data_IF_023343646476
#
_entry.id   IF_023343646476
#
_cell.length_a   1.000
_cell.length_b   1.000
_cell.length_c   1.000
_cell.angle_alpha   90.00
_cell.angle_beta   90.00
_cell.angle_gamma   90.00
#
_symmetry.space_group_name_H-M   'P 1'
#
loop_
_entity.id
_entity.type
_entity.pdbx_description
1 polymer ?
#
# COMPACT_ATOMS: atom_id res chain seq x y z
N UNK A 1 58.93 -14.24 -39.62
CA UNK A 1 58.40 -15.36 -38.93
C UNK A 1 57.75 -14.48 -37.59
N UNK A 2 56.63 -13.94 -37.44
CA UNK A 2 55.35 -14.42 -37.94
C UNK A 2 55.18 -15.33 -36.80
N UNK A 3 54.27 -15.57 -35.59
CA UNK A 3 53.67 -15.68 -34.61
C UNK A 3 52.68 -14.72 -33.98
N UNK A 4 51.51 -14.32 -34.48
CA UNK A 4 50.07 -15.13 -33.93
C UNK A 4 49.76 -15.79 -32.62
N UNK A 5 49.07 -15.39 -31.24
CA UNK A 5 47.46 -15.07 -31.52
C UNK A 5 47.28 -14.17 -30.19
N UNK A 6 46.25 -13.84 -30.61
CA UNK A 6 44.65 -13.90 -30.34
C UNK A 6 44.03 -14.47 -28.89
N UNK A 7 43.29 -13.25 -28.14
CA UNK A 7 42.27 -13.69 -27.10
C UNK A 7 42.36 -13.93 -25.80
N UNK A 8 40.94 -13.10 -25.65
CA UNK A 8 40.48 -13.30 -24.49
C UNK A 8 39.97 -13.04 -22.87
N UNK A 9 39.40 -12.17 -22.69
CA UNK A 9 38.60 -12.20 -20.80
C UNK A 9 38.85 -11.04 -20.12
N UNK A 10 37.87 -10.33 -20.23
CA UNK A 10 37.09 -9.63 -18.92
C UNK A 10 38.23 -9.46 -17.38
N UNK A 11 37.85 -8.00 -16.74
CA UNK A 11 37.52 -8.15 -15.45
C UNK A 11 36.60 -6.82 -15.39
N UNK A 12 35.56 -6.78 -15.06
CA UNK A 12 34.69 -5.93 -14.35
C UNK A 12 35.11 -5.76 -13.28
N UNK A 13 35.29 -4.89 -12.17
CA UNK A 13 35.12 -4.76 -10.95
C UNK A 13 34.99 -2.93 -10.06
N UNK A 14 33.19 -3.03 -10.53
CA UNK A 14 32.70 -2.28 -9.16
C UNK A 14 32.83 -0.57 -9.36
N UNK A 15 32.42 0.35 -9.70
CA UNK A 15 31.97 1.29 -9.12
C UNK A 15 30.27 2.19 -8.98
N UNK A 16 29.60 1.17 -8.28
CA UNK A 16 28.43 0.99 -7.45
C UNK A 16 28.20 1.48 -6.43
N UNK A 17 29.49 2.19 -5.66
CA UNK A 17 29.54 2.71 -4.28
C UNK A 17 29.04 4.32 -4.09
N UNK A 18 29.46 4.90 -5.50
CA UNK A 18 29.53 6.55 -5.91
C UNK A 18 28.00 7.30 -5.77
N UNK A 19 27.28 6.57 -5.51
CA UNK A 19 26.10 7.75 -5.81
C UNK A 19 24.72 7.54 -4.79
N UNK A 20 25.32 7.68 -3.42
CA UNK A 20 24.93 7.95 -1.81
C UNK A 20 25.22 9.20 -1.71
N UNK A 21 26.58 9.34 -1.44
CA UNK A 21 27.28 10.51 -0.92
C UNK A 21 27.18 11.61 -1.39
N UNK A 22 26.37 12.01 -2.29
CA UNK A 22 25.97 12.70 -3.44
C UNK A 22 25.48 13.93 -3.11
N UNK A 23 23.84 13.18 -3.09
CA UNK A 23 22.50 13.85 -2.69
C UNK A 23 22.42 14.25 -1.35
N UNK A 24 23.76 13.41 -0.06
CA UNK A 24 23.41 14.17 0.93
C UNK A 24 24.32 15.55 1.66
N UNK A 25 25.36 14.99 0.57
CA UNK A 25 26.76 16.98 0.28
C UNK A 25 26.32 18.19 0.56
N UNK A 26 24.88 18.31 -0.16
CA UNK A 26 24.54 20.08 -0.48
C UNK A 26 23.70 20.43 0.13
N UNK A 27 22.48 19.49 0.71
CA UNK A 27 21.43 20.14 1.36
C UNK A 27 21.57 20.45 3.05
N UNK A 28 21.16 21.84 3.55
CA UNK A 28 21.32 22.19 4.93
C UNK A 28 21.06 20.72 5.47
N UNK A 29 21.67 20.35 6.43
CA UNK A 29 21.06 19.00 7.60
C UNK A 29 20.07 18.94 7.45
N UNK A 30 18.80 18.41 6.89
CA UNK A 30 17.24 18.17 6.75
C UNK A 30 17.30 16.47 7.40
N UNK A 31 17.23 16.61 8.46
CA UNK A 31 16.61 15.14 9.00
C UNK A 31 15.32 14.98 8.77
N UNK A 32 15.52 13.77 7.71
CA UNK A 32 14.13 12.86 7.62
C UNK A 32 14.15 11.40 8.59
N UNK A 33 13.24 11.37 8.62
CA UNK A 33 12.74 10.23 9.77
C UNK A 33 11.86 9.06 8.59
N UNK A 34 12.67 7.87 8.68
CA UNK A 34 11.62 6.92 7.98
C UNK A 34 10.82 6.19 9.19
N UNK A 35 9.74 6.13 8.60
CA UNK A 35 8.08 5.23 9.53
C UNK A 35 7.90 4.59 9.20
N UNK A 36 8.57 4.13 8.15
CA UNK A 36 7.92 1.74 8.28
C UNK A 36 9.23 1.21 7.99
N UNK A 37 9.10 0.31 7.76
CA UNK A 37 9.84 -0.90 8.11
C UNK A 37 9.76 -1.60 6.94
N UNK A 38 10.16 -2.54 5.58
CA UNK A 38 9.71 -3.32 4.85
C UNK A 38 10.20 -4.66 5.10
N UNK A 39 9.38 -5.88 4.98
CA UNK A 39 9.43 -7.42 5.05
C UNK A 39 9.80 -8.34 3.82
N UNK A 40 11.02 -8.08 3.91
CA UNK A 40 11.92 -8.72 3.12
C UNK A 40 12.46 -7.61 1.78
N UNK A 41 12.95 -8.33 0.79
CA UNK A 41 13.33 -7.17 -0.34
C UNK A 41 14.25 -6.58 -0.09
N UNK A 42 15.02 -6.49 0.73
CA UNK A 42 15.99 -5.54 1.24
C UNK A 42 17.42 -5.03 0.60
N UNK A 43 17.59 -5.91 0.16
CA UNK A 43 18.31 -6.37 -1.41
C UNK A 43 18.21 -5.23 -2.46
N UNK A 44 16.66 -5.07 -2.66
CA UNK A 44 16.66 -4.64 -3.94
C UNK A 44 16.39 -3.10 -3.88
N UNK A 45 17.34 -2.49 -5.07
CA UNK A 45 17.62 -1.14 -4.93
C UNK A 45 16.80 -0.24 -4.85
N UNK A 46 16.71 0.83 -4.47
CA UNK A 46 15.34 1.92 -4.62
C UNK A 46 15.54 2.24 -5.65
N UNK A 47 13.92 2.37 -6.57
CA UNK A 47 13.56 3.06 -7.75
C UNK A 47 13.09 4.14 -7.24
N UNK A 48 13.29 5.10 -8.51
CA UNK A 48 12.63 6.30 -8.53
C UNK A 48 11.05 6.30 -9.42
N UNK A 49 10.65 7.23 -8.39
CA UNK A 49 9.04 6.94 -9.11
C UNK A 49 8.67 7.29 -10.69
N UNK A 50 9.50 7.92 -11.06
CA UNK A 50 9.66 7.91 -12.75
C UNK A 50 9.51 6.69 -13.53
N UNK A 51 11.05 5.71 -12.85
CA UNK A 51 11.54 4.37 -13.18
C UNK A 51 10.11 3.54 -13.42
N UNK A 52 9.62 3.44 -12.08
CA UNK A 52 8.21 2.71 -12.00
C UNK A 52 6.87 3.21 -12.71
N UNK A 53 6.92 4.27 -13.18
CA UNK A 53 5.65 4.34 -14.36
C UNK A 53 6.09 4.06 -15.30
N UNK A 54 7.52 4.17 -16.32
CA UNK A 54 7.67 3.92 -17.05
C UNK A 54 8.14 2.63 -17.49
N UNK A 55 8.28 1.77 -16.58
CA UNK A 55 8.17 0.33 -16.51
C UNK A 55 7.26 -0.48 -16.79
N UNK A 56 7.08 -1.52 -17.88
CA UNK A 56 6.38 -2.44 -18.34
C UNK A 56 5.97 -3.24 -16.86
N UNK A 57 4.52 -3.38 -16.84
CA UNK A 57 4.01 -4.38 -15.61
C UNK A 57 3.91 -5.72 -16.31
N UNK A 58 3.97 -7.05 -15.18
CA UNK A 58 4.31 -7.04 -13.70
C UNK A 58 6.37 -6.86 -13.26
N UNK A 59 5.96 -5.85 -12.24
CA UNK A 59 7.15 -5.38 -11.63
C UNK A 59 7.35 -5.42 -9.88
N UNK A 60 8.20 -5.20 -9.68
CA UNK A 60 8.45 -5.66 -8.32
C UNK A 60 9.45 -4.31 -8.03
N UNK A 61 9.08 -3.25 -6.89
CA UNK A 61 9.86 -2.44 -6.50
C UNK A 61 10.38 -1.86 -5.15
N UNK A 62 11.03 -1.47 -4.79
CA UNK A 62 11.30 -0.68 -3.34
C UNK A 62 11.74 0.88 -3.42
N UNK A 63 11.18 1.23 -2.71
CA UNK A 63 10.73 2.89 -2.34
C UNK A 63 10.97 3.53 -1.34
N UNK A 64 11.87 5.14 -1.70
CA UNK A 64 11.96 5.40 -0.23
C UNK A 64 10.76 6.97 -0.62
N UNK A 65 9.96 7.33 -0.53
CA UNK A 65 8.76 8.13 -0.24
C UNK A 65 8.23 8.79 0.66
N UNK A 66 7.14 10.27 0.02
CA UNK A 66 6.41 10.51 1.08
C UNK A 66 4.97 10.27 0.68
N UNK A 67 3.99 9.93 1.73
CA UNK A 67 2.79 9.86 1.55
C UNK A 67 2.30 11.38 1.52
N UNK A 68 1.51 11.69 -0.10
CA UNK A 68 1.29 13.20 0.20
C UNK A 68 -0.21 13.34 0.42
N UNK A 69 -0.99 11.83 -0.07
CA UNK A 69 -2.41 12.29 0.50
C UNK A 69 -2.76 10.33 0.75
N UNK A 70 -4.22 10.18 0.93
CA UNK A 70 -4.95 8.98 1.20
C UNK A 70 -6.13 9.38 1.15
N UNK A 71 -6.83 8.39 0.61
CA UNK A 71 -8.47 7.76 0.59
C UNK A 71 -8.76 6.17 1.03
N UNK A 72 -9.79 6.26 2.13
CA UNK A 72 -10.41 6.90 2.32
C UNK A 72 -10.37 7.92 3.75
N UNK A 73 -10.55 9.45 4.05
CA UNK A 73 -10.25 9.62 4.95
C UNK A 73 -10.94 9.05 6.27
N UNK A 74 -10.55 8.75 7.49
CA UNK A 74 -10.95 8.33 8.62
C UNK A 74 -11.83 9.22 9.58
N UNK A 75 -12.86 9.62 8.90
CA UNK A 75 -14.04 10.76 9.58
C UNK A 75 -14.59 9.78 10.47
N UNK A 76 -15.18 8.37 10.02
CA UNK A 76 -15.95 7.77 10.79
C UNK A 76 -15.49 6.37 10.83
N UNK A 77 -15.61 5.18 11.70
CA UNK A 77 -14.89 4.38 11.45
C UNK A 77 -15.18 3.25 10.36
N UNK A 78 -16.89 2.96 9.82
CA UNK A 78 -17.68 3.02 8.74
C UNK A 78 -17.07 3.55 7.41
N UNK A 79 -16.74 4.63 7.07
CA UNK A 79 -15.73 5.60 6.43
C UNK A 79 -14.71 4.89 6.02
N UNK A 80 -14.22 4.32 6.19
CA UNK A 80 -12.85 3.92 6.39
C UNK A 80 -12.42 2.30 6.37
N UNK A 81 -13.76 1.47 6.16
CA UNK A 81 -13.72 0.47 5.58
C UNK A 81 -15.07 -0.35 4.96
N UNK A 82 -14.28 -1.28 3.93
CA UNK A 82 -15.22 -1.46 2.85
C UNK A 82 -15.24 -3.78 3.35
N UNK A 83 -16.46 -4.14 2.40
CA UNK A 83 -16.81 -5.49 2.68
C UNK A 83 -16.50 -6.04 1.41
N UNK A 84 -15.91 -6.98 1.56
CA UNK A 84 -15.40 -7.80 0.41
C UNK A 84 -15.63 -9.42 0.70
N UNK A 85 -16.34 -10.19 -0.84
CA UNK A 85 -17.05 -11.25 -1.08
C UNK A 85 -15.63 -11.80 -1.32
N UNK A 86 -15.12 -13.11 -0.35
CA UNK A 86 -14.18 -14.06 -1.24
C UNK A 86 -14.55 -14.92 -1.96
N UNK A 87 -15.76 -15.16 -2.30
CA UNK A 87 -16.18 -16.20 -3.30
C UNK A 87 -16.06 -15.77 -4.83
N UNK A 88 -16.75 -14.26 -5.42
CA UNK A 88 -17.04 -13.36 -6.18
C UNK A 88 -15.72 -12.04 -6.33
N UNK A 89 -14.97 -11.97 -5.35
CA UNK A 89 -14.41 -10.64 -5.09
C UNK A 89 -14.95 -9.41 -5.40
N UNK A 90 -16.63 -9.34 -5.07
CA UNK A 90 -17.19 -8.02 -4.68
C UNK A 90 -17.09 -7.48 -3.79
N UNK A 91 -16.60 -6.30 -4.11
CA UNK A 91 -16.47 -4.96 -3.05
C UNK A 91 -17.10 -3.96 -2.89
N UNK A 92 -17.67 -3.82 -1.61
CA UNK A 92 -18.46 -2.02 -1.82
C UNK A 92 -17.70 -1.60 -0.08
N UNK A 93 -18.01 -0.01 -0.29
CA UNK A 93 -17.68 0.69 1.01
C UNK A 93 -19.07 0.46 2.18
N UNK A 94 -18.86 -0.16 3.38
CA UNK A 94 -20.02 -0.63 4.61
C UNK A 94 -21.26 1.12 4.36
N UNK A 95 -20.64 1.58 4.16
CA UNK A 95 -21.87 2.86 3.68
C UNK A 95 -22.81 3.30 2.76
N UNK A 96 -22.51 2.14 1.85
CA UNK A 96 -23.19 2.42 0.77
C UNK A 96 -24.92 1.79 0.76
N UNK A 97 -25.89 2.49 0.49
CA UNK A 97 -27.29 2.34 1.04
C UNK A 97 -27.88 1.50 -0.21
N UNK A 98 -27.21 -0.13 -0.25
CA UNK A 98 -27.52 -0.85 -1.30
C UNK A 98 -27.21 -2.37 -0.42
N UNK A 99 -27.07 -2.40 0.93
CA UNK A 99 -27.26 -3.66 1.56
C UNK A 99 -28.57 -3.18 1.99
N UNK A 100 -29.03 -4.36 1.75
CA UNK A 100 -30.86 -4.11 2.34
C UNK A 100 -30.54 -4.87 3.92
N UNK A 101 -31.41 -4.81 5.06
CA UNK A 101 -31.27 -4.88 6.35
C UNK A 101 -31.48 -6.28 6.51
N UNK A 102 -32.25 -7.03 5.81
CA UNK A 102 -31.89 -8.61 6.36
C UNK A 102 -31.35 -9.59 5.38
N UNK A 103 -29.53 -8.66 4.73
CA UNK A 103 -28.57 -8.95 4.42
C UNK A 103 -27.60 -9.30 5.30
N UNK A 104 -28.14 -8.66 6.65
CA UNK A 104 -26.75 -9.01 7.52
C UNK A 104 -27.50 -9.42 9.29
N UNK A 105 -26.73 -10.03 10.06
CA UNK A 105 -27.03 -10.53 11.12
C UNK A 105 -26.15 -9.76 12.24
N UNK A 106 -26.12 -9.93 13.31
CA UNK A 106 -25.76 -9.24 14.69
C UNK A 106 -24.46 -10.25 15.64
N UNK A 107 -23.77 -10.42 15.37
CA UNK A 107 -23.19 -11.11 16.60
C UNK A 107 -22.24 -10.56 17.41
N UNK A 108 -21.84 -10.56 18.65
CA UNK A 108 -20.98 -9.93 19.47
C UNK A 108 -20.93 -8.03 19.41
N UNK A 109 -22.01 -7.25 18.94
CA UNK A 109 -22.49 -5.88 18.88
C UNK A 109 -21.89 -5.66 17.55
N UNK A 110 -21.44 -6.69 16.43
CA UNK A 110 -21.16 -6.15 15.07
C UNK A 110 -22.07 -6.59 13.64
N UNK A 111 -22.10 -6.23 13.26
CA UNK A 111 -23.36 -6.36 11.79
C UNK A 111 -22.23 -7.37 10.84
N UNK A 112 -22.83 -8.36 10.01
CA UNK A 112 -21.75 -9.53 9.27
C UNK A 112 -23.19 -9.50 7.70
N UNK A 113 -22.52 -8.70 6.91
CA UNK A 113 -23.09 -8.74 5.90
C UNK A 113 -23.04 -10.14 4.73
N UNK A 114 -24.17 -10.63 4.18
CA UNK A 114 -24.15 -11.80 3.61
C UNK A 114 -23.91 -11.31 1.98
N UNK A 115 -23.07 -11.46 0.86
CA UNK A 115 -22.69 -10.99 -0.66
C UNK A 115 -23.91 -10.91 -1.18
N UNK A 116 -24.49 -9.60 -1.61
CA UNK A 116 -25.90 -9.42 -2.44
C UNK A 116 -25.42 -9.92 -3.81
N UNK A 117 -24.33 -10.10 -4.68
CA UNK A 117 -24.12 -10.39 -5.85
C UNK A 117 -24.36 -11.83 -5.82
N UNK A 118 -23.61 -12.70 -4.96
CA UNK A 118 -23.90 -14.21 -5.09
C UNK A 118 -25.34 -14.63 -4.63
N UNK A 119 -25.88 -13.76 -3.65
CA UNK A 119 -27.11 -13.77 -3.54
C UNK A 119 -28.13 -13.49 -5.02
N UNK A 120 -27.59 -12.85 -5.63
CA UNK A 120 -28.11 -12.51 -6.66
C UNK A 120 -28.37 -14.20 -7.61
N UNK A 121 -26.98 -14.72 -7.43
CA UNK A 121 -26.61 -16.24 -8.41
C UNK A 121 -27.37 -17.44 -7.94
N UNK A 122 -27.30 -17.39 -6.42
CA UNK A 122 -27.80 -18.56 -5.98
C UNK A 122 -29.08 -18.28 -5.59
N UNK A 123 -29.80 -20.14 -5.60
CA UNK A 123 -31.12 -20.15 -5.47
C UNK A 123 -30.87 -20.89 -4.18
N UNK A 124 -30.22 -21.06 -3.63
CA UNK A 124 -29.57 -21.80 -2.42
C UNK A 124 -29.38 -20.56 -1.09
N UNK A 125 -29.94 -21.10 0.11
CA UNK A 125 -29.33 -20.44 1.25
C UNK A 125 -28.14 -20.23 1.71
N UNK A 126 -26.91 -20.75 1.12
CA UNK A 126 -25.64 -20.50 1.55
C UNK A 126 -25.02 -19.86 0.68
N UNK A 127 -25.46 -18.36 0.67
CA UNK A 127 -24.89 -17.54 0.40
C UNK A 127 -23.26 -16.76 1.58
N UNK A 128 -22.26 -16.53 0.86
CA UNK A 128 -20.70 -16.18 1.38
C UNK A 128 -21.15 -14.94 2.92
N UNK A 129 -20.50 -15.14 3.49
CA UNK A 129 -20.33 -13.57 4.66
C UNK A 129 -18.99 -12.91 3.80
N UNK A 130 -19.33 -11.73 3.44
CA UNK A 130 -18.46 -11.01 3.51
C UNK A 130 -17.28 -10.36 4.33
N UNK A 131 -15.99 -10.04 3.73
CA UNK A 131 -15.29 -10.25 4.94
C UNK A 131 -15.15 -8.34 4.75
N UNK A 132 -14.96 -7.94 6.28
CA UNK A 132 -14.31 -6.56 6.37
C UNK A 132 -13.16 -6.45 6.16
N UNK A 133 -12.66 -5.09 5.39
CA UNK A 133 -11.60 -4.67 5.15
C UNK A 133 -10.74 -3.53 5.22
N UNK A 134 -9.36 -2.92 5.38
CA UNK A 134 -9.26 -1.85 4.58
C UNK A 134 -8.84 -1.83 2.90
N UNK A 135 -9.28 -0.98 2.87
CA UNK A 135 -9.08 -0.63 1.50
C UNK A 135 -8.70 0.88 1.15
N UNK A 136 -7.26 1.31 0.97
CA UNK A 136 -6.42 2.63 1.27
C UNK A 136 -6.07 2.95 -0.28
N UNK A 137 -6.18 4.38 -0.99
CA UNK A 137 -4.92 4.17 -1.71
C UNK A 137 -3.90 5.74 -1.58
N UNK A 138 -2.71 4.96 -1.33
CA UNK A 138 -1.99 6.43 -1.11
C UNK A 138 -1.81 6.86 -2.59
N UNK A 139 -1.38 8.35 -1.95
CA UNK A 139 -0.98 9.58 -3.06
C UNK A 139 0.53 9.46 -2.32
N UNK A 140 1.60 8.44 -3.40
CA UNK A 140 3.05 8.38 -3.00
C UNK A 140 3.48 9.74 -3.75
N UNK A 141 4.94 10.44 -3.36
CA UNK A 141 5.66 11.50 -4.43
C UNK A 141 7.43 11.64 -3.67
N UNK A 142 7.92 11.31 -4.42
CA UNK A 142 9.40 12.06 -4.25
C UNK A 142 9.70 13.26 -4.30
N UNK A 143 8.79 14.13 -4.60
CA UNK A 143 8.63 15.85 -5.02
C UNK A 143 8.70 16.48 -6.18
N UNK A 144 8.80 14.98 -6.88
CA UNK A 144 8.59 15.39 -8.41
C UNK A 144 7.35 14.69 -9.13
N UNK A 145 7.43 13.60 -8.81
CA UNK A 145 6.45 12.73 -9.64
C UNK A 145 5.49 12.30 -8.19
N UNK A 146 4.34 11.26 -8.77
CA UNK A 146 2.73 11.04 -8.31
C UNK A 146 2.76 10.02 -8.76
N UNK A 147 2.75 8.60 -7.33
CA UNK A 147 2.14 7.20 -7.59
C UNK A 147 0.91 7.50 -7.05
N UNK A 148 -0.18 6.67 -7.46
CA UNK A 148 -1.14 5.67 -6.89
C UNK A 148 -0.92 4.53 -6.55
N UNK A 149 -1.23 4.34 -5.01
CA UNK A 149 -0.40 3.00 -4.78
C UNK A 149 -1.86 2.30 -3.87
N UNK A 150 -2.31 1.38 -4.03
CA UNK A 150 -3.58 0.58 -3.86
C UNK A 150 -2.77 -0.26 -2.15
N UNK A 151 -3.60 0.07 -0.76
CA UNK A 151 -3.03 -1.10 0.69
C UNK A 151 -4.48 -1.25 0.94
N UNK A 152 -4.34 -2.72 0.93
CA UNK A 152 -5.92 -3.77 1.08
C UNK A 152 -5.31 -4.91 1.66
N UNK A 153 -6.59 -5.58 2.60
CA UNK A 153 -7.05 -7.07 3.20
C UNK A 153 -5.57 -7.35 3.80
N UNK A 154 -4.56 -8.21 4.01
CA UNK A 154 -3.52 -8.88 4.60
C UNK A 154 -2.23 -7.53 4.69
N UNK A 155 -2.29 -6.62 3.36
CA UNK A 155 -1.22 -5.84 3.36
C UNK A 155 -1.76 -4.63 4.19
N UNK A 156 -2.85 -4.32 4.27
CA UNK A 156 -3.50 -3.13 5.17
C UNK A 156 -3.26 -3.90 6.50
N UNK A 157 -3.78 -4.68 6.93
CA UNK A 157 -3.58 -5.34 8.27
C UNK A 157 -2.29 -5.42 8.52
N UNK A 158 -1.14 -5.70 7.59
CA UNK A 158 0.32 -5.73 7.91
C UNK A 158 0.75 -4.36 8.33
N UNK A 159 0.12 -3.53 7.86
CA UNK A 159 1.27 -1.88 7.62
C UNK A 159 0.61 -1.20 9.10
N UNK A 160 -0.71 -2.04 9.11
CA UNK A 160 -1.26 -1.70 11.02
C UNK A 160 -1.00 -2.33 11.71
N UNK A 161 0.50 -2.91 11.46
CA UNK A 161 0.89 -3.45 12.79
C UNK A 161 0.09 -4.72 13.48
N UNK A 162 -0.62 -5.72 12.68
CA UNK A 162 -1.57 -6.60 12.52
C UNK A 162 -3.12 -6.02 13.05
N UNK A 163 -3.11 -5.22 13.30
CA UNK A 163 -4.47 -4.00 13.37
C UNK A 163 -5.68 -4.94 12.83
N UNK A 164 -6.38 -5.87 13.08
CA UNK A 164 -7.85 -6.43 12.14
C UNK A 164 -8.21 -5.51 11.90
N UNK A 165 -9.76 -4.91 10.68
CA UNK A 165 -10.58 -4.28 10.86
C UNK A 165 -11.69 -4.82 11.87
N UNK A 166 -11.60 -6.24 12.54
CA UNK A 166 -13.35 -6.24 13.75
C UNK A 166 -12.42 -5.64 14.57
N UNK A 167 -10.74 -5.46 15.06
CA UNK A 167 -10.73 -4.48 16.17
C UNK A 167 -10.90 -3.71 16.19
N UNK A 168 -11.04 -2.86 15.04
CA UNK A 168 -10.88 -1.49 15.07
C UNK A 168 -11.99 -0.53 14.53
N UNK A 169 -13.30 -1.73 14.52
CA UNK A 169 -14.13 -1.45 14.70
C UNK A 169 -14.68 -1.48 16.53
N UNK A 170 -14.13 -2.66 17.03
CA UNK A 170 -14.89 -2.84 18.21
C UNK A 170 -13.98 -1.87 19.22
N UNK A 171 -12.72 -1.28 19.06
CA UNK A 171 -11.93 -0.38 20.16
C UNK A 171 -11.55 0.71 19.68
N UNK A 172 -12.25 1.82 20.16
CA UNK A 172 -11.46 3.18 20.10
C UNK A 172 -10.56 3.27 20.29
N UNK A 173 -9.38 2.71 21.00
CA UNK A 173 -8.23 2.81 21.13
C UNK A 173 -7.55 2.85 19.97
N UNK A 174 -7.56 1.71 19.25
CA UNK A 174 -7.04 1.06 18.04
C UNK A 174 -7.24 1.73 16.68
N UNK A 175 -9.23 2.93 16.84
CA UNK A 175 -8.81 3.54 15.97
C UNK A 175 -7.99 4.75 15.99
N UNK A 176 -8.08 4.98 17.32
CA UNK A 176 -7.00 6.06 17.73
C UNK A 176 -5.22 5.79 16.97
N UNK A 177 -5.24 5.00 17.45
CA UNK A 177 -3.56 3.97 17.04
C UNK A 177 -3.69 4.51 15.30
N UNK A 178 -4.87 3.78 14.69
CA UNK A 178 -4.38 3.85 12.95
C UNK A 178 -4.42 5.42 12.77
N UNK A 179 -5.45 6.28 13.91
CA UNK A 179 -5.75 7.77 13.21
C UNK A 179 -4.36 8.44 13.29
N UNK A 180 -3.41 7.69 14.55
CA UNK A 180 -1.96 8.63 14.73
C UNK A 180 -1.32 8.06 14.16
N UNK A 181 -1.22 6.65 13.23
CA UNK A 181 -0.03 6.23 12.21
C UNK A 181 -0.20 7.03 10.82
N UNK A 182 -1.55 7.52 10.59
CA UNK A 182 -2.04 8.07 8.85
C UNK A 182 -1.64 9.93 8.92
N UNK A 183 -1.98 10.23 10.43
CA UNK A 183 -1.50 11.94 10.73
C UNK A 183 -0.20 11.83 10.76
N UNK A 184 1.05 10.49 11.54
CA UNK A 184 2.64 10.85 11.27
C UNK A 184 2.84 10.79 9.97
N UNK A 185 2.24 9.92 8.68
CA UNK A 185 2.77 10.07 7.39
C UNK A 185 2.02 11.03 6.83
N UNK A 186 1.17 11.63 6.38
CA UNK A 186 0.29 12.27 5.83
C UNK A 186 0.95 13.82 6.02
N UNK A 187 1.37 14.10 4.66
CA UNK A 187 1.95 15.53 3.94
C UNK A 187 1.88 16.42 3.64
N UNK A 188 0.60 16.74 3.55
CA UNK A 188 0.12 17.58 2.46
C UNK A 188 -0.31 19.00 3.96
N UNK A 189 -0.17 18.95 5.46
CA UNK A 189 -0.10 20.30 5.62
C UNK A 189 0.72 20.91 5.93
N UNK A 190 1.88 21.34 4.90
CA UNK A 190 3.09 21.53 5.14
C UNK A 190 3.17 23.58 5.59
N UNK A 191 3.11 23.65 7.13
CA UNK A 191 3.22 24.70 8.01
C UNK A 191 5.13 24.62 8.09
N UNK A 192 5.09 23.84 8.93
CA UNK A 192 6.86 23.32 9.12
C UNK A 192 7.10 21.86 9.40
N UNK A 193 8.02 21.21 8.76
CA UNK A 193 8.84 20.47 9.10
C UNK A 193 8.62 18.79 9.69
N UNK A 194 7.09 18.26 8.72
CA UNK A 194 6.93 16.65 8.79
C UNK A 194 8.09 16.77 7.29
N UNK A 195 9.07 15.74 7.71
CA UNK A 195 10.22 15.04 6.93
C UNK A 195 10.43 13.78 6.64
N UNK A 196 8.77 13.17 6.84
CA UNK A 196 8.21 11.92 7.10
C UNK A 196 8.55 11.24 5.80
N UNK A 197 9.39 10.02 5.54
CA UNK A 197 9.29 9.34 4.63
C UNK A 197 9.27 8.08 4.87
N UNK A 198 8.05 7.31 3.95
CA UNK A 198 8.10 5.47 3.78
C UNK A 198 9.37 4.82 3.37
N UNK A 199 9.59 3.82 3.64
CA UNK A 199 10.19 2.76 3.14
C UNK A 199 9.05 1.90 2.81
N UNK A 200 8.93 1.68 1.31
CA UNK A 200 7.90 0.85 1.20
C UNK A 200 8.07 -0.21 -0.17
N UNK A 201 7.66 -1.27 -0.30
CA UNK A 201 7.34 -2.15 -1.45
C UNK A 201 6.27 -1.86 -2.38
N UNK A 202 6.52 -1.72 -3.67
CA UNK A 202 5.75 -1.59 -4.66
C UNK A 202 5.69 -2.24 -5.79
N UNK A 203 4.63 -3.29 -6.14
CA UNK A 203 4.01 -4.22 -7.35
C UNK A 203 3.07 -3.38 -8.31
N UNK A 204 3.75 -3.42 -9.44
CA UNK A 204 2.87 -2.74 -10.63
C UNK A 204 2.18 -4.59 -11.27
N UNK A 205 0.67 -4.50 -11.98
CA UNK A 205 0.32 -5.43 -12.57
C UNK A 205 -0.62 -4.79 -13.27
N UNK A 206 -1.66 -5.39 -13.86
CA UNK A 206 -2.68 -4.62 -15.46
C UNK A 206 -3.84 -5.54 -14.59
N UNK A 207 -4.57 -4.49 -14.35
CA UNK A 207 -6.01 -4.21 -13.80
C UNK A 207 -7.09 -4.14 -15.02
N UNK A 208 -8.36 -3.94 -14.88
CA UNK A 208 -9.48 -3.73 -15.70
C UNK A 208 -9.05 -3.23 -17.19
N UNK A 209 -9.25 -3.21 -18.47
CA UNK A 209 -9.14 -2.83 -19.52
C UNK A 209 -7.37 -2.67 -19.21
N UNK A 210 -6.35 -3.64 -19.49
CA UNK A 210 -5.00 -2.98 -19.04
C UNK A 210 -4.62 -2.39 -19.06
N UNK A 211 -5.55 -1.23 -17.65
CA UNK A 211 -4.40 -0.29 -17.22
C UNK A 211 -3.18 -0.75 -16.19
N UNK A 212 -2.49 -0.09 -16.23
CA UNK A 212 -0.93 -0.17 -14.72
C UNK A 212 -1.86 0.68 -14.00
N UNK A 213 -1.67 -0.97 -12.19
CA UNK A 213 -2.29 -0.66 -11.16
C UNK A 213 -1.16 -0.76 -10.70
N UNK A 214 -0.68 -0.19 -8.75
CA UNK A 214 0.21 -0.39 -8.11
C UNK A 214 -0.30 -0.68 -6.68
N UNK A 215 0.47 -1.31 -6.03
CA UNK A 215 0.07 -1.61 -4.63
C UNK A 215 1.19 -1.86 -3.53
N UNK A 216 0.41 -1.94 -2.58
CA UNK A 216 1.88 -1.72 -1.57
C UNK A 216 1.90 -2.81 -1.19
N UNK A 217 2.79 -3.54 -0.23
CA UNK A 217 2.81 -5.07 -0.01
C UNK A 217 4.05 -5.14 0.69
N UNK A 218 4.15 -6.10 1.82
CA UNK A 218 5.15 -6.33 2.60
C UNK A 218 6.30 -5.02 3.65
N UNK A 219 5.37 -4.16 3.88
CA UNK A 219 5.59 -2.73 4.58
C UNK A 219 4.57 -2.35 5.53
N UNK A 220 5.41 -1.91 6.84
CA UNK A 220 4.81 -1.85 8.10
C UNK A 220 4.71 -0.54 8.93
N UNK A 221 3.96 -0.05 9.45
CA UNK A 221 4.79 1.74 9.77
C UNK A 221 5.74 1.07 11.62
N UNK A 222 6.43 2.02 11.36
CA UNK A 222 7.36 1.90 12.73
C UNK A 222 7.19 2.56 14.00
#
# INVERSE_FOLDING_TARGET
MTNESDDTSSEILTDSQSNFEDYVKVAPKILFSVVSVIQGHQSVEFAHICDIINTPAPMKFRLLTRVWDYCPKLTSVSDFLSLFCPECNYTTPINNYKLEPSTFHIKDGVEYYRCPYCASKNISDDVPLMEYIFLLRFVLTDGHYFLIANLWRDEAVKFFRQITPLEFISDANVVNKVRSCLARIHSRRMKNKNKTLIECCIKSFHGHRSAVCYEMFDTFLS
#
